data_IF_015651098495
#
_entry.id   IF_015651098495
#
_cell.length_a   1.000
_cell.length_b   1.000
_cell.length_c   1.000
_cell.angle_alpha   90.00
_cell.angle_beta   90.00
_cell.angle_gamma   90.00
#
_symmetry.space_group_name_H-M   'P 1'
#
loop_
_entity.id
_entity.type
_entity.pdbx_description
1 polymer ?
#
# COMPACT_ATOMS: atom_id res chain seq x y z
N UNK A 1 105.29 0.87 10.72
CA UNK A 1 104.74 -0.23 11.94
C UNK A 1 103.34 -0.02 12.46
N UNK A 2 102.54 -1.00 12.12
CA UNK A 2 101.32 -2.02 13.08
C UNK A 2 100.29 -0.70 12.65
N UNK A 3 99.12 -0.99 11.94
CA UNK A 3 97.93 -2.37 12.22
C UNK A 3 97.04 -1.94 13.32
N UNK A 4 95.66 -1.94 12.88
CA UNK A 4 94.56 -2.19 13.84
C UNK A 4 93.19 -2.16 12.99
N UNK A 5 93.04 -3.44 12.35
CA UNK A 5 91.39 -3.28 11.77
C UNK A 5 90.80 -3.64 12.91
N UNK A 6 89.64 -2.97 13.18
CA UNK A 6 88.28 -3.71 14.31
C UNK A 6 87.09 -4.25 13.34
N UNK A 7 86.67 -5.14 13.43
CA UNK A 7 85.73 -5.45 12.59
C UNK A 7 84.58 -5.54 13.88
N UNK A 8 82.84 -5.29 13.61
CA UNK A 8 82.03 -5.48 14.63
C UNK A 8 81.07 -5.68 13.72
N UNK A 9 80.86 -6.45 12.84
CA UNK A 9 79.43 -8.08 13.55
C UNK A 9 78.11 -6.95 13.50
N UNK A 10 77.22 -7.41 12.34
CA UNK A 10 76.02 -7.77 12.82
C UNK A 10 75.50 -8.92 13.15
N UNK A 11 74.54 -8.72 14.17
CA UNK A 11 73.90 -9.74 14.78
C UNK A 11 72.62 -9.88 14.15
N UNK A 12 72.16 -11.19 13.55
CA UNK A 12 71.15 -11.23 13.40
C UNK A 12 70.84 -12.05 13.82
N UNK A 13 69.57 -11.45 14.85
CA UNK A 13 68.72 -12.19 15.86
C UNK A 13 68.15 -13.23 15.41
N UNK A 14 68.66 -14.54 15.73
CA UNK A 14 67.65 -15.47 15.42
C UNK A 14 66.25 -15.63 16.31
N UNK A 15 65.21 -16.00 15.75
CA UNK A 15 64.09 -15.79 16.22
C UNK A 15 63.67 -17.39 17.04
N UNK A 16 63.19 -16.61 18.04
CA UNK A 16 62.50 -17.51 18.58
C UNK A 16 61.91 -18.91 18.72
N UNK A 17 61.30 -19.95 18.48
CA UNK A 17 60.81 -20.81 18.08
C UNK A 17 59.19 -20.95 18.62
N UNK A 18 59.18 -20.84 20.11
CA UNK A 18 57.72 -19.97 20.41
C UNK A 18 57.10 -19.03 20.08
N UNK A 19 57.44 -18.31 19.46
CA UNK A 19 56.84 -17.01 18.30
C UNK A 19 56.26 -17.53 17.12
N UNK A 20 56.88 -18.38 16.61
CA UNK A 20 56.68 -19.24 15.23
C UNK A 20 55.32 -19.90 15.43
N UNK A 21 55.23 -20.75 16.61
CA UNK A 21 53.96 -21.38 17.23
C UNK A 21 53.07 -20.43 17.72
N UNK A 22 53.12 -19.19 18.34
CA UNK A 22 51.78 -18.66 18.89
C UNK A 22 51.42 -17.70 17.29
N UNK A 23 52.29 -17.54 16.23
CA UNK A 23 51.71 -16.68 14.89
C UNK A 23 51.03 -17.69 14.16
N UNK A 24 51.43 -19.10 14.39
CA UNK A 24 50.93 -20.25 13.60
C UNK A 24 49.29 -20.39 14.36
N UNK A 25 49.24 -20.39 15.54
CA UNK A 25 48.16 -20.71 16.26
C UNK A 25 46.96 -19.48 15.81
N UNK A 26 47.16 -18.36 16.12
CA UNK A 26 46.88 -16.98 15.75
C UNK A 26 46.42 -17.20 14.17
N UNK A 27 47.19 -17.94 13.27
CA UNK A 27 46.50 -18.00 12.27
C UNK A 27 45.57 -18.82 11.81
N UNK A 28 45.34 -20.10 12.31
CA UNK A 28 44.83 -21.21 12.59
C UNK A 28 43.35 -20.38 13.07
N UNK A 29 43.69 -19.92 14.43
CA UNK A 29 42.36 -19.24 14.97
C UNK A 29 40.97 -18.15 14.04
N UNK A 30 41.88 -17.69 13.38
CA UNK A 30 41.58 -16.61 12.04
C UNK A 30 40.88 -17.26 11.15
N UNK A 31 41.23 -18.32 10.75
CA UNK A 31 41.08 -19.62 9.33
C UNK A 31 39.21 -20.07 10.25
N UNK A 32 39.49 -20.55 11.53
CA UNK A 32 38.23 -20.56 12.04
C UNK A 32 37.06 -19.70 12.44
N UNK A 33 37.65 -18.63 12.34
CA UNK A 33 36.96 -17.75 13.05
C UNK A 33 35.91 -17.32 11.94
N UNK A 34 36.93 -17.10 10.53
CA UNK A 34 36.39 -16.99 9.09
C UNK A 34 35.47 -17.89 8.70
N UNK A 35 35.76 -18.93 8.90
CA UNK A 35 34.89 -20.39 8.67
C UNK A 35 33.80 -20.52 8.66
N UNK A 36 33.54 -19.80 10.74
CA UNK A 36 32.58 -19.78 11.23
C UNK A 36 31.73 -18.52 10.62
N UNK A 37 32.16 -17.42 10.37
CA UNK A 37 31.17 -16.33 9.97
C UNK A 37 30.68 -16.46 8.45
N UNK A 38 31.48 -17.60 7.42
CA UNK A 38 30.89 -17.83 6.20
C UNK A 38 29.99 -19.19 6.34
N UNK A 39 29.77 -19.93 7.45
CA UNK A 39 28.90 -20.75 8.13
C UNK A 39 27.69 -20.27 7.94
N UNK A 40 27.80 -18.83 8.97
CA UNK A 40 26.55 -18.52 9.40
C UNK A 40 26.16 -17.45 8.53
N UNK A 41 26.45 -16.96 8.13
CA UNK A 41 26.38 -16.08 6.42
C UNK A 41 25.15 -16.70 5.38
N UNK A 42 25.70 -17.98 5.48
CA UNK A 42 25.08 -18.77 4.78
C UNK A 42 24.06 -19.45 4.95
N UNK A 43 23.71 -19.66 6.47
CA UNK A 43 22.71 -20.46 7.20
C UNK A 43 21.46 -19.25 6.94
N UNK A 44 21.58 -18.16 7.75
CA UNK A 44 20.56 -16.83 7.36
C UNK A 44 20.52 -16.65 5.90
N UNK A 45 21.91 -16.96 4.99
CA UNK A 45 20.82 -16.67 3.54
C UNK A 45 19.74 -17.56 3.06
N UNK A 46 20.29 -19.18 3.59
CA UNK A 46 18.82 -20.06 3.78
C UNK A 46 17.82 -20.06 3.97
N UNK A 47 17.85 -19.21 5.43
CA UNK A 47 16.89 -19.25 5.44
C UNK A 47 16.05 -17.93 5.87
N UNK A 48 16.28 -16.59 5.35
CA UNK A 48 15.93 -15.90 4.66
C UNK A 48 15.23 -16.07 3.56
N UNK A 49 15.52 -16.98 2.20
CA UNK A 49 15.48 -17.63 1.34
C UNK A 49 13.86 -18.36 1.48
N UNK A 50 14.17 -19.50 2.36
CA UNK A 50 13.13 -19.59 2.92
C UNK A 50 12.12 -18.98 3.37
N UNK A 51 11.63 -17.85 4.37
CA UNK A 51 10.73 -17.35 4.67
C UNK A 51 10.16 -16.44 3.54
N UNK A 52 11.22 -16.11 2.29
CA UNK A 52 10.64 -15.63 1.51
C UNK A 52 9.69 -16.47 0.80
N UNK A 53 9.96 -17.60 0.18
CA UNK A 53 9.13 -18.38 -0.54
C UNK A 53 7.99 -18.79 0.62
N UNK A 54 8.13 -19.13 1.41
CA UNK A 54 6.71 -19.64 2.06
C UNK A 54 6.00 -17.96 2.30
N UNK A 55 6.16 -17.13 2.45
CA UNK A 55 5.13 -15.58 2.61
C UNK A 55 5.13 -15.66 1.21
N UNK A 56 5.57 -15.91 -0.05
CA UNK A 56 5.39 -16.15 -1.49
C UNK A 56 4.16 -17.22 -2.34
N UNK A 57 4.18 -18.24 -1.07
CA UNK A 57 3.22 -19.12 -1.50
C UNK A 57 1.90 -18.79 -0.54
N UNK A 58 2.16 -17.82 0.48
CA UNK A 58 0.83 -17.64 1.33
C UNK A 58 0.43 -16.34 0.62
N UNK A 59 0.84 -15.62 -0.46
CA UNK A 59 0.13 -14.71 -1.19
C UNK A 59 -0.54 -15.71 -2.11
N UNK A 60 0.12 -16.38 -3.10
CA UNK A 60 -0.73 -16.80 -4.51
C UNK A 60 -1.72 -17.27 -4.02
N UNK A 61 -1.70 -18.38 -2.55
CA UNK A 61 -2.82 -18.84 -2.17
C UNK A 61 -4.02 -17.80 -2.07
N UNK A 62 -3.28 -16.68 -0.84
CA UNK A 62 -4.49 -15.61 -0.53
C UNK A 62 -5.24 -15.34 -2.12
N UNK A 63 -4.01 -14.79 -2.92
CA UNK A 63 -4.98 -14.29 -4.08
C UNK A 63 -6.04 -15.12 -4.73
N UNK A 64 -5.41 -16.25 -5.03
CA UNK A 64 -6.22 -17.44 -5.33
C UNK A 64 -7.56 -17.61 -4.83
N UNK A 65 -7.91 -17.44 -3.32
CA UNK A 65 -8.91 -17.66 -3.06
C UNK A 65 -9.82 -16.54 -3.04
N UNK A 66 -9.05 -15.27 -3.27
CA UNK A 66 -10.03 -13.97 -3.40
C UNK A 66 -10.34 -14.20 -4.78
N UNK A 67 -9.70 -14.48 -5.94
CA UNK A 67 -10.04 -15.03 -7.20
C UNK A 67 -11.22 -15.85 -7.46
N UNK A 68 -11.24 -16.76 -6.78
CA UNK A 68 -12.31 -17.65 -6.80
C UNK A 68 -13.47 -17.28 -6.27
N UNK A 69 -13.50 -16.07 -4.83
CA UNK A 69 -14.46 -15.63 -4.49
C UNK A 69 -15.36 -14.48 -5.37
N UNK A 70 -14.31 -13.59 -5.75
CA UNK A 70 -14.86 -12.58 -6.88
C UNK A 70 -15.19 -13.47 -8.02
N UNK A 71 -14.65 -13.89 -8.59
CA UNK A 71 -15.27 -15.08 -9.92
C UNK A 71 -16.96 -15.58 -9.76
N UNK A 72 -17.19 -16.12 -8.02
CA UNK A 72 -17.98 -16.52 -8.14
C UNK A 72 -19.90 -15.72 -8.09
N UNK A 73 -18.84 -14.38 -7.05
CA UNK A 73 -19.91 -13.39 -6.92
C UNK A 73 -20.26 -12.33 -8.24
N UNK A 74 -19.27 -12.42 -9.02
CA UNK A 74 -19.26 -11.77 -11.04
C UNK A 74 -19.71 -12.65 -11.46
N UNK A 75 -20.44 -14.25 -11.18
CA UNK A 75 -20.91 -14.42 -12.48
C UNK A 75 -22.43 -14.83 -11.71
N UNK A 76 -22.51 -14.49 -10.33
CA UNK A 76 -24.27 -14.29 -9.52
C UNK A 76 -24.52 -12.86 -10.67
N UNK A 77 -24.09 -12.32 -9.83
CA UNK A 77 -24.08 -10.62 -10.78
C UNK A 77 -24.55 -10.57 -11.89
N UNK A 78 -23.50 -11.04 -12.71
CA UNK A 78 -23.63 -11.33 -14.54
C UNK A 78 -25.60 -11.98 -14.96
N UNK A 79 -25.54 -12.84 -13.90
CA UNK A 79 -26.55 -13.43 -14.39
C UNK A 79 -28.14 -12.77 -14.05
N UNK A 80 -28.20 -12.28 -12.68
CA UNK A 80 -29.10 -11.42 -11.87
C UNK A 80 -29.63 -10.56 -13.05
N UNK A 81 -28.53 -9.27 -13.76
CA UNK A 81 -28.51 -8.29 -13.90
C UNK A 81 -28.50 -8.33 -15.99
N UNK A 82 -28.33 -9.35 -16.19
CA UNK A 82 -28.55 -9.40 -17.47
C UNK A 82 -29.39 -8.70 -18.32
N UNK A 83 -28.74 -7.87 -19.55
CA UNK A 83 -29.19 -7.13 -20.27
C UNK A 83 -29.65 -5.80 -19.49
N UNK A 84 -29.20 -5.24 -17.86
CA UNK A 84 -29.79 -4.14 -17.33
C UNK A 84 -28.50 -3.45 -16.47
N UNK A 85 -27.75 -3.00 -17.25
CA UNK A 85 -26.37 -2.56 -17.13
C UNK A 85 -25.99 -1.65 -16.08
N UNK A 86 -27.16 -0.43 -15.68
CA UNK A 86 -26.90 0.90 -14.87
C UNK A 86 -27.48 0.15 -13.51
N UNK A 87 -28.72 -0.86 -13.64
CA UNK A 87 -29.05 -1.78 -12.66
C UNK A 87 -27.83 -2.91 -11.61
N UNK A 88 -26.79 -3.27 -12.86
CA UNK A 88 -25.48 -3.92 -12.42
C UNK A 88 -24.60 -3.04 -11.55
N UNK A 89 -24.28 -2.13 -12.54
CA UNK A 89 -23.65 -0.99 -12.07
C UNK A 89 -23.89 -0.85 -10.39
N UNK A 90 -25.08 -0.03 -10.15
CA UNK A 90 -25.27 0.14 -9.14
C UNK A 90 -25.15 -0.87 -8.01
N UNK A 91 -25.76 -2.12 -8.47
CA UNK A 91 -25.15 -3.23 -7.30
C UNK A 91 -23.71 -3.08 -7.40
N UNK A 92 -22.55 -3.49 -8.23
CA UNK A 92 -21.20 -3.74 -8.10
C UNK A 92 -20.94 -2.35 -7.18
N UNK A 93 -21.07 -1.31 -7.59
CA UNK A 93 -20.64 0.01 -6.47
C UNK A 93 -21.41 0.75 -4.98
N UNK A 94 -22.65 -0.28 -4.86
CA UNK A 94 -22.84 -0.20 -3.37
C UNK A 94 -22.35 -1.14 -3.03
N UNK A 95 -21.11 -2.50 -3.33
CA UNK A 95 -20.69 -2.92 -3.17
C UNK A 95 -19.15 -2.57 -3.04
N UNK A 96 -18.89 -2.07 -3.49
CA UNK A 96 -17.00 -1.56 -3.86
C UNK A 96 -17.05 -0.57 -3.17
N UNK A 97 -18.01 0.11 -2.39
CA UNK A 97 -17.32 1.31 -1.30
C UNK A 97 -17.01 0.68 0.01
N UNK A 98 -17.60 -0.36 -0.01
CA UNK A 98 -17.31 -1.18 1.45
C UNK A 98 -16.04 -1.86 1.95
N UNK A 99 -15.44 -2.29 1.32
CA UNK A 99 -14.08 -2.54 1.56
C UNK A 99 -13.18 -1.09 2.21
N UNK A 100 -13.36 -0.42 1.37
CA UNK A 100 -12.58 0.99 2.15
C UNK A 100 -13.40 1.09 3.86
N UNK A 101 -14.77 1.25 3.66
CA UNK A 101 -14.95 1.51 4.81
C UNK A 101 -14.98 0.68 6.00
N UNK A 102 -14.70 -0.70 5.65
CA UNK A 102 -14.37 -1.77 6.28
C UNK A 102 -12.59 -1.49 6.65
N UNK A 103 -11.52 -1.46 5.90
CA UNK A 103 -10.48 -1.40 6.01
C UNK A 103 -10.10 -0.19 7.26
N UNK A 104 -10.94 1.00 6.79
CA UNK A 104 -10.89 2.43 7.77
C UNK A 104 -11.61 1.94 9.14
N UNK A 105 -12.71 1.42 9.37
CA UNK A 105 -12.87 0.55 10.57
C UNK A 105 -11.28 -0.15 11.53
N UNK A 106 -11.35 -0.91 10.62
CA UNK A 106 -10.29 -1.92 11.66
C UNK A 106 -9.02 -0.93 11.68
N UNK A 107 -8.89 -0.35 10.87
CA UNK A 107 -7.56 1.07 11.38
C UNK A 107 -7.93 1.49 12.52
N UNK A 108 -9.00 2.91 12.79
CA UNK A 108 -9.55 3.08 13.82
C UNK A 108 -9.38 2.21 14.85
N UNK A 109 -9.72 1.13 15.11
CA UNK A 109 -9.94 0.28 16.00
C UNK A 109 -8.14 -0.28 16.48
N UNK A 110 -7.35 0.04 15.36
CA UNK A 110 -5.45 -0.25 15.82
C UNK A 110 -5.61 0.93 16.23
N UNK A 111 -6.07 1.62 16.09
CA UNK A 111 -5.79 3.34 16.81
C UNK A 111 -5.58 3.37 18.37
N UNK A 112 -6.87 2.81 18.12
CA UNK A 112 -8.34 2.87 19.69
C UNK A 112 -7.27 1.83 20.35
N UNK A 113 -6.44 1.00 20.23
CA UNK A 113 -5.92 -0.12 21.00
C UNK A 113 -4.32 0.27 21.34
N UNK A 114 -3.74 1.59 20.21
CA UNK A 114 -2.60 1.87 20.59
C UNK A 114 -1.62 1.16 19.96
N UNK A 115 -1.96 0.10 18.48
CA UNK A 115 -1.38 -0.74 17.92
C UNK A 115 -0.55 -0.22 16.86
N UNK A 116 -1.54 0.41 15.76
CA UNK A 116 -0.87 1.54 14.63
C UNK A 116 -1.63 2.74 14.10
N UNK A 117 -0.36 3.39 13.94
CA UNK A 117 -1.25 4.87 13.53
C UNK A 117 -0.71 5.17 12.34
N UNK A 118 -1.63 5.56 11.28
CA UNK A 118 -1.57 5.73 9.92
C UNK A 118 -2.47 6.22 9.04
N UNK A 119 -2.55 7.83 9.65
CA UNK A 119 -3.72 9.23 8.98
C UNK A 119 -3.37 9.06 7.74
N UNK A 120 -2.26 8.74 6.99
CA UNK A 120 -2.77 9.39 5.30
C UNK A 120 -3.46 8.07 4.59
N UNK A 121 -3.34 6.29 5.39
CA UNK A 121 -4.45 5.14 5.08
C UNK A 121 -5.73 5.78 5.09
N UNK A 122 -5.97 6.06 6.16
CA UNK A 122 -7.50 6.65 6.31
C UNK A 122 -7.33 7.98 6.10
N UNK A 123 -7.03 8.86 5.34
CA UNK A 123 -7.49 9.85 4.41
C UNK A 123 -7.60 9.60 3.52
N UNK A 124 -6.64 8.63 2.46
CA UNK A 124 -6.59 7.96 0.91
C UNK A 124 -7.78 6.79 1.04
N UNK A 125 -8.58 6.02 2.18
CA UNK A 125 -9.62 5.09 1.91
C UNK A 125 -10.49 5.88 2.12
N UNK A 126 -10.77 6.77 2.77
CA UNK A 126 -11.89 7.62 2.71
C UNK A 126 -12.03 8.48 1.70
N UNK A 127 -11.25 8.75 1.00
CA UNK A 127 -11.06 9.69 -0.21
C UNK A 127 -11.88 8.45 -1.64
N UNK A 128 -11.41 7.26 -1.70
CA UNK A 128 -12.09 6.27 -1.96
C UNK A 128 -13.14 5.74 -2.08
N UNK A 129 -13.92 6.09 -0.22
CA UNK A 129 -15.40 5.43 0.05
C UNK A 129 -15.73 6.77 -0.65
N UNK A 130 -15.34 7.95 -0.78
CA UNK A 130 -16.51 8.98 -0.93
C UNK A 130 -16.51 9.07 -2.90
N UNK A 131 -15.42 9.00 -3.55
CA UNK A 131 -15.48 8.56 -4.90
C UNK A 131 -16.35 7.34 -5.15
N UNK A 132 -16.17 6.18 -4.83
CA UNK A 132 -17.19 5.24 -5.21
C UNK A 132 -18.93 5.42 -4.70
N UNK A 133 -18.93 6.26 -3.69
CA UNK A 133 -20.56 6.74 -3.12
C UNK A 133 -20.75 8.03 -4.34
N UNK A 134 -19.92 8.54 -4.89
CA UNK A 134 -20.24 9.28 -6.16
C UNK A 134 -20.27 8.46 -7.57
N UNK A 135 -19.78 7.47 -7.62
CA UNK A 135 -19.99 6.88 -8.94
C UNK A 135 -21.72 5.56 -8.50
N UNK A 136 -21.98 5.24 -7.05
CA UNK A 136 -23.31 5.00 -6.43
C UNK A 136 -24.22 6.11 -7.59
N UNK A 137 -23.94 7.51 -6.85
CA UNK A 137 -24.75 8.31 -7.13
C UNK A 137 -25.47 8.40 -8.89
N UNK A 138 -24.36 8.10 -9.10
CA UNK A 138 -24.46 8.42 -10.46
C UNK A 138 -25.62 7.60 -11.49
N UNK A 139 -24.89 5.97 -11.21
CA UNK A 139 -25.48 4.90 -10.98
C UNK A 139 -27.50 4.88 -10.83
N UNK A 140 -27.17 5.86 -9.50
CA UNK A 140 -28.44 6.20 -9.37
C UNK A 140 -29.61 6.85 -9.98
N UNK A 141 -28.55 8.13 -10.32
CA UNK A 141 -29.64 8.72 -11.21
C UNK A 141 -29.72 8.70 -12.61
N UNK A 142 -29.08 7.20 -12.84
CA UNK A 142 -29.25 6.80 -14.68
C UNK A 142 -30.40 5.55 -14.22
N UNK A 143 -31.22 5.54 -13.24
CA UNK A 143 -31.72 4.75 -12.96
C UNK A 143 -32.29 3.31 -12.56
N UNK A 144 -30.35 3.11 -11.87
CA UNK A 144 -29.92 1.59 -11.34
C UNK A 144 -30.56 1.55 -9.72
N UNK A 145 -30.83 1.97 -9.54
CA UNK A 145 -31.85 2.04 -7.89
C UNK A 145 -33.22 2.10 -8.32
N UNK A 146 -33.86 1.86 -9.39
CA UNK A 146 -35.71 1.81 -9.76
C UNK A 146 -36.18 0.74 -9.11
N UNK A 147 -35.60 -0.64 -8.60
CA UNK A 147 -36.54 -1.37 -8.59
C UNK A 147 -36.08 -2.15 -7.10
N UNK A 148 -37.12 -2.26 -6.04
CA UNK A 148 -36.75 -2.87 -4.91
C UNK A 148 -36.00 -3.86 -4.65
N UNK A 149 -36.20 -4.82 -5.36
CA UNK A 149 -35.61 -6.17 -5.76
C UNK A 149 -34.08 -5.60 -5.42
N UNK A 150 -33.60 -4.76 -6.32
CA UNK A 150 -31.98 -4.61 -7.04
C UNK A 150 -31.40 -4.04 -5.54
N UNK A 151 -32.01 -2.95 -5.13
CA UNK A 151 -31.93 -2.36 -3.94
C UNK A 151 -31.40 -3.57 -2.68
N UNK A 152 -32.65 -4.24 -2.46
CA UNK A 152 -32.50 -5.53 -1.61
C UNK A 152 -31.59 -6.03 -1.70
N UNK A 153 -31.25 -6.77 -2.76
CA UNK A 153 -30.14 -7.30 -2.69
C UNK A 153 -28.75 -6.93 -2.19
N UNK A 154 -28.60 -6.05 -3.08
CA UNK A 154 -26.89 -4.63 -3.34
C UNK A 154 -26.88 -4.46 -1.59
N UNK A 155 -28.10 -3.88 -0.86
CA UNK A 155 -27.58 -3.66 0.55
C UNK A 155 -27.52 -4.98 1.38
N UNK A 156 -28.17 -6.12 1.44
CA UNK A 156 -27.87 -7.01 2.40
C UNK A 156 -26.52 -7.70 1.69
N UNK A 157 -26.05 -8.05 0.15
CA UNK A 157 -24.71 -8.70 0.03
C UNK A 157 -23.84 -7.46 0.67
N UNK A 158 -24.29 -5.83 0.64
CA UNK A 158 -23.23 -5.03 1.09
C UNK A 158 -22.71 -5.12 2.70
N UNK A 159 -23.75 -5.08 3.44
CA UNK A 159 -23.97 -5.54 4.67
C UNK A 159 -22.92 -7.34 4.84
N UNK A 160 -23.43 -8.42 4.51
CA UNK A 160 -22.38 -9.38 4.76
C UNK A 160 -20.94 -8.80 4.84
N UNK A 161 -20.93 -8.54 3.13
CA UNK A 161 -19.52 -8.06 2.77
C UNK A 161 -18.60 -7.36 3.57
N UNK A 162 -19.52 -6.37 4.43
CA UNK A 162 -18.68 -5.53 5.32
C UNK A 162 -17.75 -6.57 6.44
N UNK A 163 -18.89 -7.73 6.68
CA UNK A 163 -18.30 -8.52 8.17
C UNK A 163 -17.13 -9.28 7.35
N UNK A 164 -16.96 -10.09 6.34
CA UNK A 164 -15.97 -10.35 5.08
C UNK A 164 -15.24 -9.50 5.33
N UNK A 165 -14.83 -8.34 4.76
CA UNK A 165 -13.73 -7.47 4.53
C UNK A 165 -13.36 -6.98 6.15
N UNK A 166 -14.00 -6.75 7.16
CA UNK A 166 -13.62 -6.37 8.50
C UNK A 166 -12.53 -7.60 9.17
N UNK A 167 -13.10 -8.88 9.14
CA UNK A 167 -12.82 -10.20 9.36
C UNK A 167 -10.61 -10.31 8.55
N UNK A 168 -11.18 -10.24 6.88
CA UNK A 168 -10.24 -10.52 6.22
C UNK A 168 -8.89 -9.36 6.41
N UNK A 169 -9.23 -7.92 6.91
CA UNK A 169 -8.25 -7.11 7.02
C UNK A 169 -7.58 -7.38 8.45
N UNK A 170 -8.67 -7.51 9.74
CA UNK A 170 -7.84 -8.09 10.82
C UNK A 170 -7.22 -9.24 10.19
N UNK A 171 -7.47 -10.37 10.00
CA UNK A 171 -6.34 -11.47 9.54
C UNK A 171 -4.98 -11.29 9.16
N UNK A 172 -5.37 -9.97 7.79
CA UNK A 172 -4.16 -9.69 6.84
C UNK A 172 -4.38 -8.49 5.94
N UNK A 173 -3.97 -7.30 6.50
CA UNK A 173 -3.95 -6.00 5.44
C UNK A 173 -3.58 -6.68 3.86
N UNK A 174 -2.14 -7.08 3.63
CA UNK A 174 -2.22 -7.99 2.48
C UNK A 174 -2.86 -8.37 1.44
N UNK A 175 -4.02 -9.68 2.41
CA UNK A 175 -4.61 -10.20 2.22
C UNK A 175 -6.12 -9.43 1.58
N UNK A 176 -6.56 -8.30 2.15
CA UNK A 176 -7.49 -7.72 2.09
C UNK A 176 -7.45 -6.60 1.04
N UNK A 177 -6.40 -6.31 1.15
CA UNK A 177 -5.72 -5.35 -0.28
C UNK A 177 -5.96 -5.69 -1.73
N UNK A 178 -5.85 -7.12 -1.50
CA UNK A 178 -5.38 -7.96 -2.93
C UNK A 178 -6.53 -8.10 -3.63
N UNK A 179 -7.60 -8.15 -1.99
CA UNK A 179 -9.46 -8.48 -2.88
C UNK A 179 -9.81 -7.29 -3.39
N UNK A 180 -9.29 -6.21 -2.78
CA UNK A 180 -9.92 -5.00 -3.36
C UNK A 180 -9.07 -4.47 -4.43
N UNK A 181 -8.43 -4.97 -5.08
CA UNK A 181 -7.27 -4.97 -6.25
C UNK A 181 -7.91 -5.60 -7.33
N UNK A 182 -8.35 -6.73 -7.15
CA UNK A 182 -9.14 -7.70 -7.91
C UNK A 182 -10.58 -7.07 -8.37
N UNK A 183 -10.89 -6.45 -7.34
CA UNK A 183 -12.59 -6.19 -7.29
C UNK A 183 -12.51 -4.44 -8.30
N UNK A 184 -11.63 -4.03 -8.09
CA UNK A 184 -10.94 -3.08 -8.90
C UNK A 184 -11.31 -2.99 -10.45
N UNK A 185 -10.10 -3.92 -10.27
CA UNK A 185 -9.28 -4.98 -11.89
C UNK A 185 -11.01 -5.29 -12.43
N UNK A 186 -11.67 -5.76 -11.81
CA UNK A 186 -12.88 -6.02 -12.71
C UNK A 186 -14.22 -4.97 -12.74
N UNK A 187 -14.15 -4.10 -11.76
CA UNK A 187 -14.26 -2.74 -12.44
C UNK A 187 -14.54 -2.41 -13.64
N UNK A 188 -12.73 -2.16 -13.69
CA UNK A 188 -12.42 -1.33 -14.71
C UNK A 188 -12.66 -2.04 -15.96
N UNK A 189 -12.36 -3.51 -16.03
CA UNK A 189 -12.50 -4.22 -17.05
C UNK A 189 -13.99 -4.37 -17.79
N UNK A 190 -15.23 -4.11 -16.13
CA UNK A 190 -16.61 -3.76 -17.11
C UNK A 190 -16.72 -2.43 -17.64
N UNK A 191 -16.30 -1.36 -17.11
CA UNK A 191 -16.55 -0.30 -17.72
C UNK A 191 -15.82 -0.20 -19.20
N UNK A 192 -14.56 -0.34 -18.88
CA UNK A 192 -14.43 -0.52 -20.25
C UNK A 192 -15.02 -1.47 -21.39
N UNK A 193 -15.50 -2.65 -20.79
CA UNK A 193 -16.34 -3.50 -22.38
C UNK A 193 -17.70 -2.51 -22.35
N UNK A 194 -18.30 -1.72 -21.24
CA UNK A 194 -19.00 -0.90 -21.69
C UNK A 194 -19.51 0.72 -22.65
N UNK A 195 -18.14 0.82 -22.05
CA UNK A 195 -18.03 1.50 -23.29
C UNK A 195 -17.40 2.17 -24.59
N UNK A 196 -16.95 0.39 -24.78
CA UNK A 196 -16.70 0.05 -26.20
C UNK A 196 -17.84 -0.28 -27.02
N UNK A 197 -19.04 -0.78 -25.98
CA UNK A 197 -20.60 -1.80 -26.26
C UNK A 197 -21.21 -0.25 -26.52
N UNK A 198 -21.11 0.53 -26.37
CA UNK A 198 -22.10 1.57 -26.09
C UNK A 198 -21.67 3.43 -26.67
N UNK A 199 -20.52 3.12 -27.09
CA UNK A 199 -19.63 4.25 -27.38
C UNK A 199 -20.71 5.47 -28.12
N UNK A 200 -20.87 5.08 -29.30
CA UNK A 200 -22.15 5.58 -30.03
C UNK A 200 -23.01 6.70 -29.38
N UNK A 201 -23.56 5.61 -28.52
CA UNK A 201 -25.01 6.10 -27.61
C UNK A 201 -24.74 7.03 -26.25
N UNK A 202 -23.48 6.73 -25.45
CA UNK A 202 -23.30 7.57 -24.91
C UNK A 202 -22.83 8.87 -24.72
N UNK A 203 -21.95 9.06 -26.43
CA UNK A 203 -21.24 10.53 -26.85
C UNK A 203 -22.99 11.15 -27.20
N UNK A 204 -24.17 10.68 -27.42
CA UNK A 204 -24.83 11.26 -27.67
C UNK A 204 -26.14 12.15 -26.64
N UNK A 205 -26.00 10.88 -25.44
CA UNK A 205 -26.47 11.10 -24.35
C UNK A 205 -25.77 12.35 -23.41
N UNK A 206 -26.50 13.14 -22.97
CA UNK A 206 -26.20 14.38 -21.86
C UNK A 206 -25.72 13.82 -20.48
N UNK A 207 -24.48 13.98 -19.99
CA UNK A 207 -23.64 14.08 -18.63
C UNK A 207 -25.07 14.68 -17.73
N UNK A 208 -25.20 13.39 -16.11
CA UNK A 208 -26.11 13.32 -15.17
C UNK A 208 -25.42 15.18 -14.73
N UNK A 209 -26.07 15.07 -14.13
CA UNK A 209 -25.96 16.97 -13.24
C UNK A 209 -24.61 16.11 -11.72
N UNK A 210 -25.06 15.04 -11.21
CA UNK A 210 -24.46 14.62 -10.41
C UNK A 210 -23.11 14.45 -10.67
N UNK A 211 -23.18 13.82 -11.69
CA UNK A 211 -21.43 13.57 -12.16
C UNK A 211 -20.68 14.92 -12.72
N UNK A 212 -21.45 16.12 -13.57
CA UNK A 212 -20.57 17.05 -14.03
C UNK A 212 -20.46 17.83 -12.73
N UNK A 213 -21.40 18.23 -11.44
CA UNK A 213 -21.03 18.56 -10.32
C UNK A 213 -19.70 17.77 -9.59
N UNK A 214 -19.88 16.74 -8.93
CA UNK A 214 -18.76 15.89 -8.85
C UNK A 214 -17.19 16.09 -9.46
N UNK A 215 -17.21 15.74 -10.51
CA UNK A 215 -16.10 15.74 -11.37
C UNK A 215 -15.58 17.16 -11.50
N UNK A 216 -15.94 18.13 -11.76
CA UNK A 216 -15.82 19.86 -12.25
C UNK A 216 -16.28 21.09 -11.29
N UNK A 217 -16.77 20.34 -10.18
CA UNK A 217 -17.46 21.67 -9.56
C UNK A 217 -17.44 21.58 -8.14
N UNK A 218 -16.93 20.43 -6.94
CA UNK A 218 -17.34 19.86 -6.01
C UNK A 218 -16.15 20.00 -5.47
N UNK A 219 -16.20 19.21 -4.21
CA UNK A 219 -14.93 19.33 -3.40
C UNK A 219 -14.41 18.81 -3.84
N UNK A 220 -13.37 19.10 -4.60
CA UNK A 220 -11.66 18.40 -5.26
C UNK A 220 -10.64 17.70 -4.38
N UNK A 221 -11.00 18.35 -2.79
CA UNK A 221 -10.28 18.04 -1.96
C UNK A 221 -9.55 16.24 -2.14
N UNK A 222 -11.18 15.80 -1.60
CA UNK A 222 -10.84 14.45 -1.33
C UNK A 222 -10.44 13.61 -3.07
N UNK A 223 -11.41 14.05 -3.78
CA UNK A 223 -10.72 13.49 -5.53
C UNK A 223 -9.48 13.48 -6.01
N UNK A 224 -8.74 14.43 -5.00
CA UNK A 224 -6.87 14.86 -5.35
C UNK A 224 -6.41 13.64 -4.51
N UNK A 225 -7.08 13.38 -2.89
CA UNK A 225 -6.38 12.35 -2.10
C UNK A 225 -6.43 11.33 -2.61
N UNK A 226 -7.75 10.63 -2.60
CA UNK A 226 -7.12 9.09 -3.81
C UNK A 226 -6.24 9.06 -4.73
N UNK A 227 -5.77 10.06 -5.51
CA UNK A 227 -4.86 9.92 -6.43
C UNK A 227 -3.25 9.68 -6.35
N UNK A 228 -3.20 8.66 -5.59
CA UNK A 228 -1.95 8.35 -5.43
C UNK A 228 -0.58 8.41 -6.42
N UNK A 229 -0.92 7.90 -7.35
CA UNK A 229 0.03 8.00 -8.15
C UNK A 229 0.85 9.46 -8.77
N UNK A 230 1.67 9.79 -9.20
CA UNK A 230 2.98 10.24 -9.15
C UNK A 230 2.76 11.40 -10.35
N UNK A 231 1.25 10.72 -11.07
CA UNK A 231 0.67 12.08 -12.20
C UNK A 231 -0.09 13.09 -11.54
N UNK A 232 0.13 14.33 -11.40
CA UNK A 232 -0.33 15.06 -10.73
C UNK A 232 -1.99 15.34 -10.69
N UNK A 233 -2.51 16.41 -10.17
CA UNK A 233 -3.86 16.57 -9.93
C UNK A 233 -4.94 16.40 -11.47
N UNK A 234 -5.61 15.69 -11.19
CA UNK A 234 -6.41 15.35 -12.35
C UNK A 234 -7.85 16.43 -12.56
N UNK A 235 -7.92 16.52 -13.55
CA UNK A 235 -8.97 17.94 -13.69
C UNK A 235 -9.59 17.46 -14.98
N UNK A 236 -11.00 16.53 -15.03
CA UNK A 236 -11.63 16.01 -16.21
C UNK A 236 -12.52 16.75 -16.69
N UNK A 237 -12.71 17.28 -18.21
CA UNK A 237 -13.75 17.58 -18.87
C UNK A 237 -15.10 16.50 -19.10
N UNK A 238 -16.32 16.96 -19.02
CA UNK A 238 -17.81 16.25 -19.40
C UNK A 238 -18.37 16.78 -20.23
N UNK A 239 -18.66 16.57 -21.20
CA UNK A 239 -19.01 16.83 -22.24
C UNK A 239 -20.59 16.07 -22.43
N UNK A 240 -20.78 14.82 -21.96
CA UNK A 240 -21.10 13.85 -22.84
C UNK A 240 -21.37 12.89 -21.18
N UNK A 241 -22.67 11.90 -21.64
CA UNK A 241 -22.28 10.71 -20.85
C UNK A 241 -20.96 9.58 -20.76
N UNK A 242 -20.62 9.87 -22.51
CA UNK A 242 -19.41 8.63 -22.42
C UNK A 242 -18.29 9.15 -21.71
N UNK A 243 -18.44 10.72 -21.80
CA UNK A 243 -16.89 11.02 -20.66
C UNK A 243 -17.07 10.96 -18.91
N UNK A 244 -18.65 11.08 -18.40
CA UNK A 244 -18.23 10.02 -17.30
C UNK A 244 -17.89 8.95 -17.21
N UNK A 245 -18.74 7.97 -17.65
CA UNK A 245 -17.95 6.37 -17.56
C UNK A 245 -16.22 5.98 -17.90
N UNK A 246 -15.62 7.17 -18.63
CA UNK A 246 -14.43 6.91 -18.94
C UNK A 246 -13.62 7.37 -17.47
N UNK A 247 -14.23 8.79 -17.02
CA UNK A 247 -13.81 8.90 -15.68
C UNK A 247 -13.80 8.31 -14.20
N UNK A 248 -15.33 7.42 -14.49
CA UNK A 248 -15.19 6.50 -13.38
C UNK A 248 -14.40 4.98 -13.64
N UNK A 249 -13.99 4.63 -15.13
CA UNK A 249 -12.80 3.75 -15.37
C UNK A 249 -11.53 4.12 -14.92
N UNK A 250 -11.42 5.14 -15.29
CA UNK A 250 -10.01 5.87 -14.84
C UNK A 250 -9.79 5.91 -13.30
N UNK A 251 -10.76 5.98 -12.65
CA UNK A 251 -10.90 5.88 -11.11
C UNK A 251 -10.72 4.74 -10.52
N UNK A 252 -11.55 3.80 -11.09
CA UNK A 252 -10.73 2.47 -10.60
C UNK A 252 -9.30 2.18 -10.65
N UNK A 253 -9.21 3.07 -12.15
CA UNK A 253 -7.64 2.24 -12.00
C UNK A 253 -6.31 2.68 -11.36
N UNK A 254 -7.48 4.02 -10.55
CA UNK A 254 -6.31 4.77 -9.59
C UNK A 254 -6.28 4.09 -8.29
N UNK A 255 -7.37 3.79 -8.36
CA UNK A 255 -7.98 2.90 -7.12
C UNK A 255 -6.99 1.49 -6.84
N UNK A 256 -7.23 0.46 -7.93
CA UNK A 256 -5.75 -0.61 -8.25
C UNK A 256 -4.78 -0.11 -7.92
N UNK A 257 -3.97 0.69 -8.24
CA UNK A 257 -3.14 1.14 -8.42
C UNK A 257 -2.60 1.38 -6.51
N UNK A 258 -3.22 2.21 -6.08
CA UNK A 258 -3.07 2.09 -4.80
C UNK A 258 -3.52 0.81 -4.15
N UNK A 259 -4.17 -0.17 -4.46
CA UNK A 259 -4.54 -1.68 -3.26
C UNK A 259 -3.17 -2.26 -3.65
N UNK A 260 -2.82 -2.31 -4.89
CA UNK A 260 -1.63 -3.15 -5.49
C UNK A 260 -0.21 -2.43 -4.51
N UNK A 261 -0.76 -1.30 -4.36
CA UNK A 261 1.09 -0.68 -3.49
C UNK A 261 0.85 -0.92 -1.75
N UNK A 262 -0.88 -0.86 -1.41
CA UNK A 262 -1.15 -1.17 -0.27
C UNK A 262 -0.27 -2.82 -0.08
N UNK A 263 -0.22 -3.62 -1.03
CA UNK A 263 -0.01 -5.21 -0.83
C UNK A 263 1.62 -5.54 0.09
N UNK A 264 2.59 -4.43 -0.49
CA UNK A 264 3.69 -4.24 -0.32
C UNK A 264 4.17 -4.19 1.39
N UNK A 265 4.75 -4.81 1.79
CA UNK A 265 5.74 -4.57 3.54
C UNK A 265 6.19 -3.34 3.41
N UNK A 266 5.51 -3.19 4.68
CA UNK A 266 6.19 -1.42 4.95
C UNK A 266 5.90 -0.07 4.02
N UNK A 267 4.83 -0.49 3.03
CA UNK A 267 4.51 0.08 1.69
C UNK A 267 4.17 1.56 3.05
N UNK A 268 4.69 2.96 2.31
CA UNK A 268 4.72 3.57 3.03
C UNK A 268 3.92 4.74 2.38
N UNK A 269 2.21 4.61 2.23
CA UNK A 269 1.19 5.10 1.75
C UNK A 269 1.25 6.32 2.34
N UNK A 270 1.10 7.61 1.49
CA UNK A 270 1.32 9.07 2.06
C UNK A 270 -0.32 9.66 0.82
N UNK A 271 -0.77 10.51 1.50
CA UNK A 271 -1.40 11.09 0.87
C UNK A 271 -1.21 12.30 0.19
N UNK A 272 -1.81 12.38 -1.23
CA UNK A 272 -1.05 13.47 -2.02
C UNK A 272 -0.78 14.97 -1.35
N UNK A 273 -1.95 15.23 -0.24
CA UNK A 273 -1.39 16.74 0.39
C UNK A 273 -0.35 16.34 0.92
N UNK A 274 -0.45 14.69 2.25
CA UNK A 274 0.57 14.99 2.91
C UNK A 274 2.22 14.61 1.93
N UNK A 275 2.33 14.00 0.87
CA UNK A 275 3.76 14.27 0.01
C UNK A 275 3.80 15.49 -0.05
N UNK A 276 3.14 16.52 -0.53
CA UNK A 276 3.30 18.13 -1.06
C UNK A 276 3.68 19.08 0.23
N UNK A 277 2.56 18.58 1.76
CA UNK A 277 3.16 19.19 2.75
C UNK A 277 4.85 18.92 3.07
N UNK A 278 5.37 17.31 2.58
CA UNK A 278 6.41 16.96 3.40
C UNK A 278 7.19 17.46 2.61
N UNK A 279 7.27 17.57 1.03
CA UNK A 279 8.13 18.80 0.31
C UNK A 279 8.58 20.08 0.27
N UNK A 280 7.03 20.61 0.91
CA UNK A 280 7.12 22.07 1.18
C UNK A 280 8.01 22.12 2.53
N UNK A 281 7.89 21.48 3.57
CA UNK A 281 8.85 20.94 4.64
C UNK A 281 10.78 20.80 4.52
N UNK A 282 10.59 19.81 3.31
CA UNK A 282 11.74 19.46 2.97
C UNK A 282 12.75 20.55 2.09
N UNK A 283 11.92 21.27 1.26
CA UNK A 283 12.37 22.22 0.63
C UNK A 283 13.24 23.35 1.21
N UNK A 284 13.48 23.31 2.36
CA UNK A 284 14.35 24.20 3.25
C UNK A 284 15.18 23.82 3.67
N UNK A 285 15.91 22.06 3.53
CA UNK A 285 17.00 21.21 3.52
C UNK A 285 17.71 20.82 2.40
N UNK A 286 19.14 21.11 2.31
CA UNK A 286 19.57 20.68 1.00
C UNK A 286 19.37 19.58 0.72
N UNK A 287 19.65 18.75 -0.55
CA UNK A 287 20.06 18.12 -1.09
C UNK A 287 20.57 17.26 -0.38
N UNK A 288 20.63 15.26 -0.19
CA UNK A 288 21.22 14.83 -0.03
C UNK A 288 20.80 14.20 1.26
N UNK A 289 20.47 14.33 2.36
CA UNK A 289 20.78 13.95 4.10
C UNK A 289 19.14 13.64 4.07
N UNK A 290 17.95 14.42 3.56
CA UNK A 290 16.70 14.17 4.07
C UNK A 290 15.92 12.78 3.43
N UNK A 291 16.21 12.36 2.78
CA UNK A 291 15.61 10.71 2.52
C UNK A 291 15.77 10.11 2.99
N UNK A 292 16.72 9.73 4.04
CA UNK A 292 17.41 8.59 4.92
C UNK A 292 16.87 9.42 6.31
N UNK A 293 16.82 10.42 6.80
CA UNK A 293 16.12 10.80 8.13
C UNK A 293 14.67 10.50 8.86
N UNK A 294 13.98 10.71 7.34
CA UNK A 294 12.41 10.77 7.13
C UNK A 294 12.13 8.97 7.19
N UNK A 295 12.69 8.33 6.32
CA UNK A 295 12.86 6.77 5.96
C UNK A 295 12.84 6.45 7.92
N UNK A 296 14.03 6.70 8.42
CA UNK A 296 14.24 6.34 9.84
C UNK A 296 13.67 5.88 11.12
N UNK A 297 12.60 7.82 10.75
CA UNK A 297 11.45 7.67 12.23
C UNK A 297 10.23 6.87 11.87
N UNK A 298 9.97 6.65 10.67
CA UNK A 298 9.13 5.60 10.03
C UNK A 298 9.00 4.26 10.01
N UNK A 299 10.70 3.63 10.30
CA UNK A 299 10.68 2.64 10.55
C UNK A 299 10.82 1.92 11.70
N UNK A 300 10.03 3.01 12.59
CA UNK A 300 9.50 3.07 14.28
C UNK A 300 8.60 2.14 14.19
N UNK A 301 8.68 0.38 14.44
CA UNK A 301 7.75 -0.45 14.64
C UNK A 301 6.54 -0.64 13.66
N UNK A 302 6.73 -0.90 12.39
CA UNK A 302 5.24 -1.57 11.38
C UNK A 302 5.18 -2.75 11.87
N UNK A 303 4.19 -2.64 12.86
CA UNK A 303 2.90 -3.86 12.82
C UNK A 303 1.86 -3.93 11.50
N UNK A 304 1.83 -5.08 11.39
CA UNK A 304 0.74 -5.46 9.99
C UNK A 304 -0.09 -5.98 10.23
N UNK A 305 -1.21 -5.76 10.98
CA UNK A 305 -2.31 -6.52 11.41
C UNK A 305 -2.47 -7.33 12.49
N UNK A 306 -3.68 -7.93 12.86
CA UNK A 306 -3.48 -8.08 14.26
C UNK A 306 -2.62 -9.16 15.00
N UNK A 307 -2.14 -10.61 14.23
CA UNK A 307 -0.84 -11.34 14.52
C UNK A 307 0.25 -10.59 14.98
N UNK A 308 0.95 -9.97 14.15
CA UNK A 308 1.72 -8.45 14.41
C UNK A 308 1.72 -7.71 15.14
N UNK A 309 1.38 -7.53 15.09
CA UNK A 309 0.82 -6.35 16.43
C UNK A 309 0.41 -6.45 18.04
N UNK A 310 -0.20 -7.65 17.70
CA UNK A 310 -0.27 -8.40 19.36
C UNK A 310 1.38 -8.91 19.56
N UNK A 311 2.06 -9.18 19.06
CA UNK A 311 3.13 -9.70 19.46
C UNK A 311 4.34 -8.71 19.34
N UNK A 312 4.23 -7.58 18.39
CA UNK A 312 5.15 -6.28 18.66
C UNK A 312 4.79 -5.34 18.83
N UNK A 313 4.31 -5.36 20.27
CA UNK A 313 3.79 -3.55 20.82
C UNK A 313 4.36 -2.62 20.49
N UNK A 314 4.03 -1.75 19.90
CA UNK A 314 4.72 -0.26 20.49
C UNK A 314 3.69 0.65 19.19
N UNK A 315 3.32 1.50 19.99
CA UNK A 315 2.62 3.11 19.52
C UNK A 315 4.05 3.76 18.44
N UNK A 316 3.82 3.58 17.08
CA UNK A 316 4.47 4.36 15.97
C UNK A 316 4.49 5.86 16.81
N UNK A 317 5.71 6.30 16.92
CA UNK A 317 6.41 7.28 17.60
C UNK A 317 6.03 8.84 17.03
N UNK A 318 4.97 9.31 17.89
CA UNK A 318 5.15 10.74 17.77
C UNK A 318 6.20 11.17 18.73
N UNK A 319 7.07 12.31 17.89
CA UNK A 319 8.07 13.12 18.27
C UNK A 319 7.11 13.61 19.30
N UNK A 320 7.93 13.31 20.86
CA UNK A 320 7.58 14.29 21.86
C UNK A 320 7.59 15.68 21.78
N UNK A 321 7.07 16.40 22.11
CA UNK A 321 7.33 18.21 21.81
C UNK A 321 7.81 18.40 22.65
N UNK A 322 9.35 19.14 22.60
CA UNK A 322 10.03 19.72 23.73
C UNK A 322 9.71 20.63 23.75
N UNK A 323 9.82 21.38 24.44
CA UNK A 323 9.57 22.70 24.11
C UNK A 323 11.20 23.56 24.52
N UNK A 324 11.97 23.12 24.93
CA UNK A 324 13.51 23.52 24.97
C UNK A 324 13.80 23.42 23.36
N UNK A 325 13.30 22.57 22.58
CA UNK A 325 14.15 21.88 21.21
C UNK A 325 14.00 23.42 19.86
N UNK A 326 14.61 24.56 20.41
CA UNK A 326 14.95 25.44 19.64
C UNK A 326 15.21 25.27 17.63
N UNK A 327 15.48 23.81 17.66
CA UNK A 327 15.16 23.29 16.58
C UNK A 327 13.31 23.78 15.48
N UNK A 328 12.95 23.45 16.45
CA UNK A 328 11.12 23.35 16.23
C UNK A 328 10.46 25.13 16.07
N UNK A 329 11.31 25.82 16.28
CA UNK A 329 10.84 26.71 16.60
C UNK A 329 11.10 27.98 15.82
N UNK A 330 11.69 27.97 14.58
CA UNK A 330 12.01 28.67 13.90
C UNK A 330 12.12 27.90 12.56
N UNK A 331 11.02 27.96 11.30
CA UNK A 331 10.78 28.51 10.34
C UNK A 331 9.09 28.06 9.78
#
# INVERSE_FOLDING_TARGET
>A
MASRRVSLAQTARASSPRRAIASRRVREANVRRARARSVKDSEADATVSSVERDDSLLANAERAVNERLIASAVAVIDYLYAGRSYARFHALETVARVPYFSFMSVLHLYETFGWWRRADYLKVHFAETMNEYHHLLIMESLGGAELWRDRFFAQHVAVAYYWICVAQYLVSPRWAYNLLEQVESHAYATYDKFLEANEEVLKKTPAPRVAVAYYTKGDLYLFDEFQTGEKGARRPKIDNLYDVFVNVRNDEAEHMKTMEFCQRPGNGLRSPSSKQALFAMSGECGDEVCETEIEEDLAGRSCEGLVDCVVNFGTGSVSTYDPNDASASAR
#
